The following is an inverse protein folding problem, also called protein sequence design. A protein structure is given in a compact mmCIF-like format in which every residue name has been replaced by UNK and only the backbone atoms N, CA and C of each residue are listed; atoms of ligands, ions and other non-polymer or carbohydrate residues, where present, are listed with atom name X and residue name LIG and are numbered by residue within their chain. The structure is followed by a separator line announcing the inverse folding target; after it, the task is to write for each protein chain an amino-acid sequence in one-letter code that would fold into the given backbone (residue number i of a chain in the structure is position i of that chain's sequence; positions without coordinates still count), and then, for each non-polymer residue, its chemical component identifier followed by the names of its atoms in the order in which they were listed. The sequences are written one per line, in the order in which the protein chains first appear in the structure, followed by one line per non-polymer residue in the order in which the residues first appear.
data_IF_942451138735
#
_entry.id   IF_942451138735
#
_cell.length_a   1.000
_cell.length_b   1.000
_cell.length_c   1.000
_cell.angle_alpha   90.00
_cell.angle_beta   90.00
_cell.angle_gamma   90.00
#
_symmetry.space_group_name_H-M   'P 1'
#
loop_
_entity.id
_entity.type
_entity.pdbx_description
1 polymer ?
#
# COMPACT_ATOMS: atom_id res chain seq x y z
N UNK A 1 16.95 -8.43 -15.05
CA UNK A 1 17.38 -8.10 -13.45
C UNK A 1 15.52 -8.19 -13.38
N UNK A 2 14.86 -8.51 -12.54
CA UNK A 2 13.57 -8.22 -12.20
C UNK A 2 13.10 -6.81 -11.55
N UNK A 3 13.18 -5.59 -12.52
CA UNK A 3 12.88 -4.77 -11.95
C UNK A 3 11.62 -4.45 -13.08
N UNK A 4 10.52 -3.94 -12.16
CA UNK A 4 9.64 -2.98 -13.12
C UNK A 4 9.32 -1.85 -12.92
N UNK A 5 9.17 -1.02 -13.77
CA UNK A 5 9.33 0.57 -14.06
C UNK A 5 7.80 0.39 -13.26
N UNK A 6 7.55 1.50 -12.83
CA UNK A 6 6.88 2.21 -12.02
C UNK A 6 6.06 2.63 -13.11
N UNK A 7 4.45 2.42 -13.38
CA UNK A 7 3.79 2.80 -14.49
C UNK A 7 2.34 2.45 -13.29
N UNK A 8 1.73 3.89 -13.60
CA UNK A 8 0.57 4.23 -13.12
C UNK A 8 0.91 5.13 -11.69
N UNK A 9 -0.28 5.47 -11.28
CA UNK A 9 -0.38 6.12 -10.12
C UNK A 9 -0.70 5.47 -8.56
N UNK A 10 -1.08 4.01 -8.35
CA UNK A 10 -1.07 2.90 -7.51
C UNK A 10 -0.56 1.57 -8.00
N UNK A 11 0.10 0.78 -7.10
CA UNK A 11 0.73 -0.52 -7.28
C UNK A 11 -0.06 -1.61 -6.77
N UNK A 12 -0.28 -2.37 -7.18
CA UNK A 12 -1.11 -3.61 -6.38
C UNK A 12 -0.52 -5.03 -6.32
N UNK A 13 0.25 -5.50 -5.75
CA UNK A 13 1.24 -6.60 -5.66
C UNK A 13 -0.30 -8.22 -5.14
N UNK A 14 0.09 -9.10 -5.85
CA UNK A 14 -1.11 -10.47 -5.97
C UNK A 14 -0.01 -11.29 -5.19
N UNK A 15 -0.41 -11.99 -4.07
CA UNK A 15 0.35 -13.26 -3.86
C UNK A 15 -0.83 -14.01 -3.01
N UNK A 16 -0.03 -15.58 -3.52
CA UNK A 16 -0.76 -17.07 -3.17
C UNK A 16 -0.47 -18.03 -3.51
N UNK A 17 -0.44 -18.81 -2.84
CA UNK A 17 -0.10 -19.97 -3.55
C UNK A 17 -0.71 -20.89 -4.92
N UNK A 18 0.45 -21.70 -6.04
CA UNK A 18 -0.28 -22.16 -6.91
C UNK A 18 -1.79 -22.66 -6.95
N UNK A 19 -2.59 -22.84 -7.70
CA UNK A 19 -3.77 -23.15 -7.69
C UNK A 19 -5.01 -22.86 -6.96
N UNK A 20 -4.46 -21.80 -6.20
CA UNK A 20 -6.06 -20.95 -5.40
C UNK A 20 -6.75 -19.73 -6.55
N UNK A 21 -6.31 -19.52 -7.77
CA UNK A 21 -6.73 -18.83 -8.41
C UNK A 21 -6.72 -17.61 -9.13
N UNK A 22 -4.81 -17.83 -8.29
CA UNK A 22 -4.32 -16.10 -8.51
C UNK A 22 -4.38 -15.51 -9.64
N UNK A 23 -3.75 -16.14 -10.59
CA UNK A 23 -3.71 -15.94 -12.54
C UNK A 23 -5.23 -15.78 -12.84
N UNK A 24 -6.20 -16.62 -12.92
CA UNK A 24 -7.83 -16.09 -13.25
C UNK A 24 -7.47 -14.85 -12.70
N UNK A 25 -7.98 -14.76 -11.26
CA UNK A 25 -8.34 -13.08 -11.00
C UNK A 25 -7.38 -12.25 -11.37
N UNK A 26 -6.13 -12.11 -11.83
CA UNK A 26 -5.14 -11.26 -12.67
C UNK A 26 -5.81 -10.94 -13.94
N UNK A 27 -5.83 -12.07 -14.69
CA UNK A 27 -6.83 -11.90 -16.07
C UNK A 27 -8.05 -11.35 -16.11
N UNK A 28 -8.76 -11.75 -15.53
CA UNK A 28 -9.98 -11.21 -15.43
C UNK A 28 -9.85 -9.81 -14.85
N UNK A 29 -9.34 -9.38 -14.49
CA UNK A 29 -9.46 -7.90 -13.95
C UNK A 29 -8.86 -7.22 -14.20
N UNK A 30 -7.67 -7.84 -15.19
CA UNK A 30 -6.78 -6.74 -16.61
C UNK A 30 -7.95 -7.09 -17.76
N UNK A 31 -8.56 -8.05 -17.95
CA UNK A 31 -9.26 -7.79 -19.42
C UNK A 31 -10.16 -7.30 -19.43
N UNK A 32 -10.89 -7.39 -18.10
CA UNK A 32 -12.05 -6.55 -18.04
C UNK A 32 -12.42 -4.64 -17.88
N UNK A 33 -11.00 -4.59 -17.17
CA UNK A 33 -10.97 -2.99 -17.06
C UNK A 33 -9.20 -2.31 -17.38
N UNK A 34 -8.83 -2.99 -18.35
CA UNK A 34 -7.65 -2.66 -19.51
C UNK A 34 -8.38 -1.87 -20.73
N UNK A 35 -8.05 -0.41 -20.57
CA UNK A 35 -8.70 0.42 -21.63
C UNK A 35 -7.57 -0.04 -23.03
N UNK A 36 -6.94 -0.77 -22.95
CA UNK A 36 -5.39 -0.99 -23.72
C UNK A 36 -4.10 -0.87 -23.09
N UNK A 37 -3.44 -1.39 -23.34
CA UNK A 37 -2.03 -2.02 -23.15
C UNK A 37 -1.40 -3.18 -23.41
N UNK A 38 -1.78 -3.67 -24.45
CA UNK A 38 -0.98 -4.96 -25.22
C UNK A 38 0.13 -4.60 -25.77
N UNK A 39 1.16 -4.26 -24.30
CA UNK A 39 2.64 -4.16 -24.60
C UNK A 39 3.28 -5.69 -24.56
N UNK A 40 2.82 -5.86 -26.39
CA UNK A 40 3.64 -7.37 -26.83
C UNK A 40 4.78 -7.33 -26.09
N UNK A 41 5.09 -8.60 -25.86
CA UNK A 41 6.11 -9.50 -25.82
C UNK A 41 7.16 -9.41 -25.12
N UNK A 42 7.73 -9.66 -23.32
CA UNK A 42 8.69 -9.64 -23.35
C UNK A 42 8.85 -11.53 -22.73
N UNK A 43 9.36 -12.31 -22.70
CA UNK A 43 9.41 -13.96 -22.29
C UNK A 43 10.04 -14.07 -20.54
N UNK A 44 10.15 -13.18 -19.92
CA UNK A 44 11.26 -13.61 -18.77
C UNK A 44 10.43 -12.60 -17.82
N UNK A 45 9.03 -11.61 -17.75
CA UNK A 45 9.10 -10.57 -16.24
C UNK A 45 7.33 -10.82 -16.66
N UNK A 46 6.99 -11.16 -14.98
CA UNK A 46 5.00 -11.03 -14.66
C UNK A 46 4.72 -10.30 -15.27
N UNK A 47 3.75 -10.48 -16.16
CA UNK A 47 2.43 -9.66 -17.05
C UNK A 47 2.13 -8.91 -16.06
N UNK A 48 2.75 -7.23 -15.63
CA UNK A 48 2.21 -6.23 -14.90
C UNK A 48 0.63 -5.88 -15.78
N UNK A 49 -0.78 -6.10 -15.37
CA UNK A 49 -1.88 -6.12 -16.14
C UNK A 49 -1.81 -4.43 -15.51
N UNK A 50 -2.31 -3.31 -15.76
CA UNK A 50 -3.03 -2.02 -15.76
C UNK A 50 -4.56 -1.72 -15.86
N UNK A 51 -4.93 -1.60 -15.11
CA UNK A 51 -6.53 -1.13 -15.08
C UNK A 51 -6.84 0.45 -14.60
N UNK A 52 -7.58 0.80 -15.41
CA UNK A 52 -8.14 2.21 -15.06
C UNK A 52 -9.51 1.90 -14.08
N UNK A 53 -9.39 2.16 -12.24
CA UNK A 53 -10.97 2.55 -11.95
C UNK A 53 -10.88 4.24 -11.77
N UNK A 54 -11.93 4.42 -11.41
CA UNK A 54 -12.20 6.00 -11.14
C UNK A 54 -11.13 6.79 -11.49
N UNK A 55 -10.71 6.68 -12.97
CA UNK A 55 -10.08 7.66 -13.61
C UNK A 55 -8.29 7.90 -13.27
N UNK A 56 -8.07 6.50 -11.97
CA UNK A 56 -6.72 6.42 -11.81
C UNK A 56 -6.20 5.10 -12.56
N UNK A 57 -4.64 5.26 -13.14
CA UNK A 57 -4.21 3.82 -13.37
C UNK A 57 -3.61 3.27 -12.61
N UNK A 58 -3.65 1.56 -12.30
CA UNK A 58 -3.69 1.01 -11.31
C UNK A 58 -2.58 0.11 -12.31
N UNK A 59 -1.61 -0.10 -11.84
CA UNK A 59 -0.50 -1.46 -12.12
C UNK A 59 -0.60 -2.73 -11.01
N UNK A 60 -1.17 -3.96 -11.43
CA UNK A 60 -1.38 -5.24 -10.82
C UNK A 60 0.04 -5.90 -11.39
N UNK A 61 0.62 -6.57 -10.13
CA UNK A 61 1.87 -6.86 -9.67
C UNK A 61 1.62 -8.25 -9.30
N UNK A 62 1.90 -9.55 -10.49
CA UNK A 62 2.36 -10.89 -10.14
C UNK A 62 3.18 -10.93 -9.08
N UNK A 63 3.23 -11.64 -7.72
CA UNK A 63 4.39 -11.69 -6.88
C UNK A 63 4.72 -13.64 -6.71
N UNK A 64 5.30 -14.15 -7.80
CA UNK A 64 5.59 -14.96 -7.31
C UNK A 64 6.87 -15.18 -6.82
N UNK A 65 7.13 -16.67 -6.20
CA UNK A 65 8.07 -16.74 -5.51
C UNK A 65 8.32 -16.58 -4.00
N UNK A 66 7.52 -15.44 -3.35
CA UNK A 66 7.48 -15.39 -1.80
C UNK A 66 7.15 -16.56 -1.21
N UNK A 67 6.57 -17.39 -1.93
CA UNK A 67 5.81 -18.92 -1.11
C UNK A 67 6.44 -19.61 -1.20
N UNK A 68 7.70 -19.77 -2.19
CA UNK A 68 8.48 -21.57 -2.88
C UNK A 68 10.04 -21.15 -2.39
N UNK A 69 10.16 -20.80 -1.40
CA UNK A 69 11.57 -20.67 -0.64
C UNK A 69 12.51 -19.70 -1.53
N UNK A 70 12.39 -18.71 -1.19
CA UNK A 70 12.94 -17.07 -1.81
C UNK A 70 14.48 -17.28 -0.05
N UNK A 71 14.45 -17.89 0.62
CA UNK A 71 15.22 -17.50 1.81
C UNK A 71 16.53 -18.65 1.08
N UNK A 72 16.19 -19.84 -0.36
CA UNK A 72 17.63 -20.42 -0.90
C UNK A 72 18.27 -19.18 -1.61
N UNK A 73 18.29 -17.99 -1.48
CA UNK A 73 19.34 -16.92 -1.91
C UNK A 73 19.73 -17.50 -3.58
N UNK A 74 18.65 -18.18 -4.30
CA UNK A 74 18.97 -17.95 -5.66
C UNK A 74 18.43 -16.45 -6.08
N UNK A 75 19.41 -15.92 -7.24
CA UNK A 75 19.20 -14.10 -7.11
C UNK A 75 18.13 -13.58 -7.71
N UNK A 76 16.66 -14.38 -7.81
CA UNK A 76 15.87 -13.76 -8.46
C UNK A 76 14.58 -13.84 -7.39
N UNK A 77 14.91 -14.49 -5.66
CA UNK A 77 14.33 -14.13 -4.55
C UNK A 77 13.64 -12.61 -4.02
N UNK A 78 15.39 -12.00 -4.16
CA UNK A 78 15.60 -10.63 -3.66
C UNK A 78 15.05 -9.67 -4.44
N UNK A 79 14.93 -9.41 -5.51
CA UNK A 79 14.43 -9.10 -6.78
C UNK A 79 12.40 -8.77 -6.70
N UNK A 80 11.65 -10.20 -5.85
CA UNK A 80 10.35 -10.12 -6.09
C UNK A 80 10.38 -9.15 -4.82
N UNK A 81 10.82 -9.73 -3.28
CA UNK A 81 10.76 -8.72 -2.36
C UNK A 81 11.13 -7.33 -2.71
N UNK A 82 12.25 -6.92 -3.35
CA UNK A 82 12.02 -5.30 -3.23
C UNK A 82 10.82 -5.11 -4.18
N UNK A 83 9.94 -5.47 -5.32
CA UNK A 83 8.94 -5.51 -5.93
C UNK A 83 7.80 -5.24 -4.69
N UNK A 84 7.51 -6.05 -3.66
CA UNK A 84 6.85 -6.30 -2.83
C UNK A 84 6.52 -5.12 -2.06
N UNK A 85 7.69 -4.63 -1.58
CA UNK A 85 8.07 -3.42 -0.91
C UNK A 85 7.60 -2.06 -1.62
N UNK A 86 7.44 -2.20 -2.86
CA UNK A 86 7.31 -0.81 -3.34
C UNK A 86 6.06 -0.71 -4.31
N UNK A 87 4.93 -2.21 -3.40
CA UNK A 87 3.41 -1.92 -3.80
C UNK A 87 2.83 -1.14 -2.76
N UNK A 88 1.66 -0.85 -2.99
CA UNK A 88 0.76 0.28 -2.20
C UNK A 88 0.25 -0.56 -1.44
N UNK A 89 -0.88 -1.85 -1.94
CA UNK A 89 -1.94 -2.60 -1.40
C UNK A 89 -1.03 -4.05 -1.85
N UNK A 90 -1.44 -4.85 -0.61
CA UNK A 90 -1.12 -6.30 -0.93
C UNK A 90 -2.33 -7.34 -1.55
N UNK A 91 -2.75 -7.98 -2.59
CA UNK A 91 -3.71 -8.94 -2.31
C UNK A 91 -3.24 -10.21 -1.84
N UNK A 92 -3.84 -10.96 -0.73
CA UNK A 92 -3.51 -12.31 -0.43
C UNK A 92 -4.76 -12.95 -1.24
N UNK A 93 -4.41 -13.88 -2.21
CA UNK A 93 -5.25 -14.69 -2.85
C UNK A 93 -4.79 -15.85 -1.70
N UNK A 94 -6.41 -16.57 -1.37
CA UNK A 94 -6.29 -17.49 -0.51
C UNK A 94 -7.56 -18.56 -1.05
N UNK A 95 -7.79 -19.73 -1.07
CA UNK A 95 -8.54 -20.95 -1.20
C UNK A 95 -9.84 -20.50 0.21
N UNK A 96 -11.06 -20.58 -0.42
CA UNK A 96 -11.63 -20.22 1.13
C UNK A 96 -11.71 -21.65 1.86
N UNK A 97 -12.09 -22.70 1.23
CA UNK A 97 -11.86 -24.10 1.58
C UNK A 97 -10.32 -24.32 2.85
N UNK A 98 -9.50 -24.02 3.05
CA UNK A 98 -8.26 -24.27 3.36
C UNK A 98 -7.48 -22.86 3.45
N UNK A 99 -7.47 -21.61 4.18
CA UNK A 99 -7.40 -20.55 3.92
C UNK A 99 -6.33 -20.06 5.13
N UNK A 100 -6.54 -20.90 6.19
CA UNK A 100 -5.34 -20.32 7.89
C UNK A 100 -4.13 -21.04 7.52
N UNK A 101 -3.94 -22.21 7.07
CA UNK A 101 -2.45 -22.56 6.68
C UNK A 101 -1.74 -22.09 5.74
N UNK A 102 -2.36 -21.38 4.73
CA UNK A 102 -1.90 -20.80 3.25
C UNK A 102 -1.57 -19.52 3.91
N UNK A 103 -2.88 -18.57 4.74
CA UNK A 103 -2.63 -17.32 4.99
C UNK A 103 -1.33 -17.20 6.19
N UNK A 104 -1.28 -18.12 6.91
CA UNK A 104 -0.11 -17.85 7.88
C UNK A 104 1.65 -18.38 7.53
N UNK A 105 1.52 -19.20 5.90
CA UNK A 105 2.72 -19.03 5.71
C UNK A 105 3.33 -17.66 5.03
N UNK A 106 2.34 -17.41 4.56
CA UNK A 106 2.52 -15.80 3.32
C UNK A 106 2.71 -15.11 4.45
N UNK A 107 2.35 -14.54 5.66
CA UNK A 107 2.34 -13.72 6.86
C UNK A 107 3.65 -13.53 7.23
N UNK A 108 3.94 -14.81 7.68
CA UNK A 108 5.57 -15.05 8.26
C UNK A 108 6.67 -14.96 6.90
N UNK A 109 6.47 -14.94 5.76
CA UNK A 109 7.22 -14.70 4.92
C UNK A 109 6.97 -13.03 4.60
N UNK A 110 6.14 -12.56 4.68
CA UNK A 110 5.89 -10.89 4.14
C UNK A 110 6.68 -10.49 4.98
N UNK A 111 6.71 -10.88 6.58
CA UNK A 111 6.92 -10.57 7.83
C UNK A 111 8.25 -10.57 7.74
N UNK A 112 9.37 -11.74 7.27
CA UNK A 112 10.24 -11.66 7.31
C UNK A 112 11.63 -11.32 5.89
N UNK A 113 10.34 -10.47 5.26
CA UNK A 113 11.12 -9.61 4.24
C UNK A 113 10.82 -8.31 4.93
N UNK A 114 10.51 -7.96 6.13
CA UNK A 114 9.95 -6.74 6.56
C UNK A 114 8.78 -5.57 5.91
N UNK A 115 7.90 -6.44 5.50
CA UNK A 115 6.43 -6.14 5.22
C UNK A 115 5.55 -6.35 6.42
N UNK A 116 5.14 -5.46 7.11
CA UNK A 116 3.78 -5.19 8.21
C UNK A 116 2.66 -4.91 7.28
N UNK A 117 1.73 -5.82 7.50
CA UNK A 117 0.69 -5.97 6.82
C UNK A 117 -0.67 -5.55 7.87
N UNK A 118 -1.60 -4.17 7.00
CA UNK A 118 -2.78 -4.15 8.18
C UNK A 118 -1.97 -3.42 9.52
N UNK A 119 -0.94 -3.09 9.98
CA UNK A 119 -0.14 -2.32 11.12
C UNK A 119 0.14 -0.97 10.40
N UNK A 120 -0.09 -0.07 11.57
CA UNK A 120 0.85 1.41 11.42
C UNK A 120 2.07 1.05 12.29
N UNK A 121 3.39 2.04 11.93
CA UNK A 121 4.20 2.31 12.63
C UNK A 121 4.38 2.77 14.15
N UNK A 122 4.51 1.66 15.02
CA UNK A 122 4.40 1.72 16.53
C UNK A 122 5.36 2.92 16.89
N UNK A 123 4.68 3.65 17.99
CA UNK A 123 4.34 5.41 18.51
C UNK A 123 5.83 4.63 19.91
N UNK A 124 7.20 4.58 19.18
CA UNK A 124 8.28 3.75 20.10
C UNK A 124 9.32 5.24 19.67
N UNK A 125 9.60 6.41 20.30
CA UNK A 125 10.63 7.01 20.45
C UNK A 125 11.90 6.32 20.60
N UNK A 126 12.84 5.94 19.92
CA UNK A 126 14.08 5.41 19.84
C UNK A 126 15.50 6.61 19.32
N UNK A 127 16.08 6.65 20.38
CA UNK A 127 17.36 7.72 20.58
C UNK A 127 18.99 6.83 20.59
N UNK A 128 19.41 6.76 19.68
CA UNK A 128 20.72 6.31 19.93
C UNK A 128 21.66 7.14 20.62
N UNK A 129 22.21 6.76 21.40
CA UNK A 129 23.60 7.69 22.37
C UNK A 129 25.03 7.32 21.86
N UNK A 130 25.75 8.05 22.26
CA UNK A 130 27.29 7.71 22.74
C UNK A 130 27.47 7.13 23.80
N UNK A 131 26.84 7.56 24.83
CA UNK A 131 27.29 7.27 26.48
C UNK A 131 26.12 6.96 27.60
N UNK A 132 25.87 6.84 28.43
CA UNK A 132 24.68 6.96 29.20
C UNK A 132 23.72 5.80 29.79
N UNK A 133 24.20 4.46 28.76
CA UNK A 133 23.37 3.23 28.75
C UNK A 133 22.11 3.60 28.48
N UNK A 134 21.39 2.23 28.18
CA UNK A 134 20.25 2.18 27.96
C UNK A 134 19.03 2.88 29.30
N UNK A 135 18.40 3.44 28.45
CA UNK A 135 17.01 4.82 29.66
C UNK A 135 15.87 4.36 29.19
N UNK A 136 15.12 3.53 29.74
CA UNK A 136 13.62 3.21 29.33
C UNK A 136 12.76 4.00 30.09
N UNK A 137 11.80 4.82 29.28
CA UNK A 137 11.01 5.49 29.70
C UNK A 137 9.67 5.15 29.55
N UNK A 138 8.68 4.28 29.81
CA UNK A 138 7.24 4.10 29.63
C UNK A 138 5.69 5.10 29.92
N UNK A 139 5.08 5.44 29.35
CA UNK A 139 4.09 6.34 29.29
C UNK A 139 2.68 5.92 30.12
N UNK A 140 3.00 4.34 29.27
CA UNK A 140 1.46 3.50 29.51
C UNK A 140 2.24 1.79 30.59
N UNK A 141 1.44 0.95 30.75
CA UNK A 141 1.96 0.23 31.56
C UNK A 141 2.18 -1.06 30.46
N UNK A 142 3.34 -1.87 30.73
CA UNK A 142 3.52 -2.45 29.53
C UNK A 142 3.26 -3.79 29.81
N UNK A 143 2.76 -4.77 28.64
CA UNK A 143 2.28 -6.33 29.11
C UNK A 143 3.28 -6.99 28.70
N UNK A 144 4.47 -7.25 28.08
CA UNK A 144 5.50 -7.52 27.52
C UNK A 144 6.72 -7.37 27.39
N UNK A 145 7.02 -5.87 27.58
CA UNK A 145 7.78 -5.05 27.55
C UNK A 145 8.90 -4.71 28.71
N UNK A 146 9.01 -6.03 29.45
CA UNK A 146 10.55 -5.06 30.82
C UNK A 146 11.89 -4.81 30.04
N UNK A 147 12.80 -4.48 31.60
CA UNK A 147 13.56 -3.57 31.06
C UNK A 147 14.97 -4.29 30.63
N UNK A 148 14.52 -5.03 31.19
CA UNK A 148 15.84 -6.85 31.00
C UNK A 148 15.70 -7.13 29.53
N UNK A 149 14.33 -7.08 29.08
CA UNK A 149 13.81 -7.81 27.37
C UNK A 149 14.39 -6.80 26.83
N UNK A 150 14.03 -5.16 26.73
CA UNK A 150 14.67 -4.41 25.69
C UNK A 150 16.35 -4.30 26.22
N UNK A 151 17.03 -4.32 26.84
CA UNK A 151 18.79 -4.42 26.73
C UNK A 151 19.18 -5.57 25.94
N UNK A 152 18.52 -6.66 26.55
CA UNK A 152 18.76 -8.22 25.45
C UNK A 152 18.62 -7.75 23.90
N UNK A 153 17.64 -7.42 23.70
CA UNK A 153 17.04 -7.14 22.23
C UNK A 153 18.04 -6.07 21.73
N UNK A 154 18.18 -4.97 22.92
CA UNK A 154 19.12 -3.77 22.00
C UNK A 154 20.69 -4.41 21.76
N UNK A 155 21.38 -5.28 23.11
CA UNK A 155 22.37 -5.90 22.79
C UNK A 155 22.36 -6.64 21.90
N UNK A 156 21.51 -7.56 21.12
CA UNK A 156 22.18 -8.23 20.07
C UNK A 156 22.40 -7.46 18.69
N UNK A 157 21.82 -6.31 19.11
CA UNK A 157 21.47 -5.03 17.76
C UNK A 157 23.05 -3.95 18.32
N UNK A 158 23.66 -4.69 18.78
CA UNK A 158 24.65 -3.86 19.30
C UNK A 158 24.92 -2.26 19.94
N UNK A 159 23.92 -2.03 20.04
CA UNK A 159 23.41 -0.78 20.84
C UNK A 159 23.52 -0.53 22.46
N UNK A 160 24.26 0.03 22.79
CA UNK A 160 24.75 -0.68 24.56
C UNK A 160 24.07 1.13 24.44
N UNK A 161 23.95 2.09 24.36
CA UNK A 161 23.82 3.27 24.80
C UNK A 161 22.17 3.99 23.69
N UNK A 162 21.27 3.94 24.41
CA UNK A 162 19.73 4.36 24.05
C UNK A 162 19.29 5.43 24.87
N UNK A 163 17.94 6.19 24.38
CA UNK A 163 16.86 6.43 25.04
C UNK A 163 15.38 5.55 24.00
N UNK A 164 14.69 4.78 24.66
CA UNK A 164 13.71 4.43 24.82
C UNK A 164 12.65 4.99 24.95
N UNK A 165 11.55 5.31 24.00
CA UNK A 165 9.92 6.10 25.25
C UNK A 165 9.06 5.45 24.55
N UNK A 166 8.38 4.24 25.26
CA UNK A 166 7.23 3.66 25.36
C UNK A 166 5.92 4.40 25.18
N UNK A 167 5.42 5.09 24.09
CA UNK A 167 4.08 5.81 23.84
C UNK A 167 2.97 4.86 24.05
N UNK A 168 2.52 3.73 23.72
CA UNK A 168 1.76 2.68 23.44
C UNK A 168 2.20 1.43 24.44
N UNK A 169 0.73 0.08 24.64
CA UNK A 169 1.47 -0.84 24.70
C UNK A 169 2.40 -1.41 23.75
N UNK A 170 3.62 -1.93 23.59
CA UNK A 170 4.48 -2.39 22.32
C UNK A 170 5.06 -3.74 22.74
N UNK A 171 5.29 -4.36 21.81
CA UNK A 171 5.88 -5.75 21.25
C UNK A 171 7.41 -6.06 21.58
N UNK A 172 7.90 -6.95 21.69
CA UNK A 172 9.39 -7.16 21.41
C UNK A 172 9.45 -7.05 19.19
N UNK A 173 8.66 -7.33 19.17
CA UNK A 173 8.72 -7.34 17.47
C UNK A 173 8.28 -6.04 17.33
N UNK A 174 7.75 -4.60 17.98
CA UNK A 174 7.38 -3.19 17.10
C UNK A 174 9.02 -2.62 17.71
N UNK A 175 9.68 -2.94 18.69
CA UNK A 175 10.73 -2.58 18.84
C UNK A 175 11.73 -2.94 18.13
N UNK A 176 12.08 -4.13 17.42
CA UNK A 176 12.70 -4.67 16.62
C UNK A 176 12.73 -3.93 15.26
N UNK A 177 11.29 -3.41 14.99
CA UNK A 177 11.17 -3.07 13.79
C UNK A 177 11.26 -1.54 13.48
N UNK A 178 11.28 -0.56 14.90
CA UNK A 178 11.76 0.67 15.51
C UNK A 178 13.46 0.74 14.80
N UNK A 179 14.11 -0.24 15.81
CA UNK A 179 15.34 -0.33 15.40
C UNK A 179 16.22 -0.60 14.48
N UNK A 180 15.15 -1.47 13.69
CA UNK A 180 16.14 -1.81 11.80
C UNK A 180 15.49 -0.52 11.01
N UNK A 181 14.29 0.04 11.44
CA UNK A 181 13.85 1.36 10.33
C UNK A 181 13.82 0.81 8.76
N UNK A 182 13.89 -0.49 8.49
CA UNK A 182 13.77 -0.47 7.20
C UNK A 182 12.67 -1.21 6.99
N UNK A 183 11.71 -1.60 7.76
CA UNK A 183 10.27 -1.59 7.68
C UNK A 183 9.21 -0.98 6.71
N UNK A 184 8.41 -1.84 5.80
CA UNK A 184 7.42 -0.90 5.37
C UNK A 184 6.09 -1.47 5.98
N UNK A 185 5.53 -0.57 6.17
CA UNK A 185 3.76 -0.83 6.55
C UNK A 185 2.83 -0.83 5.16
N UNK A 186 1.99 -1.68 4.51
CA UNK A 186 1.47 -2.16 3.71
C UNK A 186 0.45 -2.40 4.06
N UNK A 187 -0.73 -1.79 3.81
CA UNK A 187 -2.17 -2.53 3.60
C UNK A 187 -2.48 -3.62 2.86
N UNK A 188 -3.36 -4.94 3.73
CA UNK A 188 -3.60 -5.83 2.92
C UNK A 188 -5.15 -5.93 3.12
N UNK A 189 -5.43 -6.82 1.72
CA UNK A 189 -6.76 -7.78 1.96
C UNK A 189 -6.32 -8.86 1.34
N UNK A 190 -7.66 -9.92 2.45
CA UNK A 190 -7.53 -10.96 1.66
C UNK A 190 -8.63 -11.58 1.24
N UNK A 191 -8.17 -12.23 -0.16
CA UNK A 191 -9.27 -12.39 -1.34
C UNK A 191 -9.48 -13.92 -0.66
N UNK A 192 -10.72 -13.70 -0.27
CA UNK A 192 -11.10 -15.58 -0.47
C UNK A 192 -11.39 -15.69 -1.77
N UNK A 193 -11.22 -17.13 -2.44
CA UNK A 193 -11.55 -17.10 -3.58
C UNK A 193 -12.33 -18.27 -3.38
N UNK A 194 -13.07 -19.10 -4.39
CA UNK A 194 -13.78 -20.55 -4.36
C UNK A 194 -15.14 -20.10 -3.51
N UNK A 195 -15.57 -19.59 -3.82
CA UNK A 195 -17.27 -18.89 -2.91
C UNK A 195 -18.31 -20.10 -3.24
N UNK A 196 -18.08 -20.27 -4.51
CA UNK A 196 -19.12 -21.21 -5.14
C UNK A 196 -18.63 -22.58 -4.52
N UNK A 197 -18.29 -22.61 -3.44
CA UNK A 197 -17.77 -24.15 -2.94
C UNK A 197 -18.83 -24.05 -1.36
N UNK A 198 -19.26 -22.75 -1.35
CA UNK A 198 -19.38 -23.01 0.21
C UNK A 198 -21.42 -22.15 0.18
N UNK A 199 -21.57 -22.32 1.32
CA UNK A 199 -23.17 -21.82 1.59
C UNK A 199 -23.64 -20.37 1.75
N UNK A 200 -24.95 -19.92 1.83
CA UNK A 200 -24.52 -17.89 1.95
C UNK A 200 -24.29 -17.93 3.44
N UNK A 201 -24.71 -18.88 4.54
CA UNK A 201 -24.79 -18.85 5.64
C UNK A 201 -23.19 -18.28 5.88
N UNK A 202 -22.35 -19.64 5.65
CA UNK A 202 -21.07 -19.25 5.52
C UNK A 202 -20.58 -17.82 4.83
N UNK A 203 -21.18 -17.22 3.57
CA UNK A 203 -20.80 -16.10 3.33
C UNK A 203 -20.44 -14.88 4.00
N UNK A 204 -21.87 -15.13 4.61
CA UNK A 204 -22.08 -14.05 5.93
C UNK A 204 -21.35 -13.81 6.85
N UNK A 205 -21.00 -14.95 6.82
CA UNK A 205 -20.17 -15.15 8.77
C UNK A 205 -18.27 -14.66 7.68
N UNK A 206 -18.11 -14.57 6.92
CA UNK A 206 -16.96 -14.60 6.28
C UNK A 206 -16.99 -12.98 5.98
N UNK A 207 -17.71 -12.19 5.37
CA UNK A 207 -17.98 -10.57 5.51
C UNK A 207 -17.55 -10.22 6.99
N UNK A 208 -18.04 -10.69 7.83
CA UNK A 208 -17.54 -10.15 9.44
C UNK A 208 -16.17 -10.24 9.69
N UNK A 209 -15.21 -10.63 8.84
CA UNK A 209 -13.95 -11.06 8.81
C UNK A 209 -13.72 -10.09 8.28
N UNK A 210 -12.67 -8.65 9.35
CA UNK A 210 -11.92 -8.13 9.02
C UNK A 210 -10.75 -7.68 7.81
N UNK A 211 -10.90 -7.17 6.61
CA UNK A 211 -9.83 -7.00 5.44
C UNK A 211 -10.04 -7.96 4.51
N UNK A 212 -11.13 -8.65 4.88
CA UNK A 212 -11.83 -10.11 3.95
C UNK A 212 -12.81 -9.94 2.95
N UNK A 213 -12.13 -10.34 1.64
CA UNK A 213 -13.08 -9.89 0.38
C UNK A 213 -13.26 -11.42 -0.48
N UNK A 214 -14.81 -12.19 -0.36
CA UNK A 214 -15.32 -13.31 -0.77
C UNK A 214 -15.13 -13.21 -2.05
N UNK A 215 -14.74 -14.11 -3.25
CA UNK A 215 -14.99 -13.63 -4.18
C UNK A 215 -15.12 -15.39 -5.09
N UNK A 216 -15.48 -15.87 -6.35
CA UNK A 216 -15.36 -16.39 -7.22
C UNK A 216 -14.66 -15.98 -8.51
N UNK A 217 -13.30 -16.10 -8.95
CA UNK A 217 -12.78 -16.13 -10.07
C UNK A 217 -13.11 -16.87 -11.42
N UNK A 218 -13.93 -17.88 -11.15
CA UNK A 218 -14.00 -18.57 -12.56
C UNK A 218 -15.41 -17.92 -12.48
N UNK A 219 -16.89 -17.49 -11.54
CA UNK A 219 -18.46 -16.98 -11.87
C UNK A 219 -18.05 -15.95 -12.03
N UNK A 220 -16.83 -14.90 -11.84
CA UNK A 220 -16.74 -13.44 -11.69
C UNK A 220 -17.61 -12.74 -11.07
N UNK A 221 -17.40 -12.95 -9.55
CA UNK A 221 -18.48 -12.76 -8.36
C UNK A 221 -17.57 -11.91 -7.34
N UNK A 222 -18.54 -11.03 -6.95
CA UNK A 222 -17.80 -10.19 -6.20
C UNK A 222 -16.54 -9.13 -6.62
N UNK A 223 -16.54 -9.10 -8.05
CA UNK A 223 -15.20 -8.03 -8.56
C UNK A 223 -15.32 -7.18 -8.29
N UNK A 224 -16.60 -6.40 -8.61
CA UNK A 224 -16.87 -5.09 -8.15
C UNK A 224 -16.68 -4.71 -6.24
N UNK A 225 -17.01 -4.98 -5.26
CA UNK A 225 -17.04 -5.43 -4.40
C UNK A 225 -15.07 -5.34 -3.78
N UNK A 226 -14.48 -6.31 -4.44
CA UNK A 226 -13.16 -6.49 -4.53
C UNK A 226 -12.32 -4.79 -5.29
N UNK A 227 -13.12 -4.00 -6.51
CA UNK A 227 -12.21 -3.01 -6.41
C UNK A 227 -12.89 -1.73 -5.88
N UNK A 228 -13.87 -2.13 -5.65
CA UNK A 228 -14.33 -0.48 -4.19
C UNK A 228 -13.24 -0.67 -2.66
N UNK A 229 -13.10 -2.00 -2.66
CA UNK A 229 -12.32 -1.88 -0.91
C UNK A 229 -10.37 -1.72 -1.36
N UNK A 230 -10.42 -2.15 -2.79
CA UNK A 230 -9.13 -1.77 -3.03
C UNK A 230 -9.21 -0.52 -3.42
N UNK A 231 -10.02 0.57 -3.55
CA UNK A 231 -9.59 1.84 -3.93
C UNK A 231 -9.79 2.38 -2.63
N UNK A 232 -10.34 2.09 -1.49
CA UNK A 232 -10.67 2.77 -0.21
C UNK A 232 -9.33 2.55 0.60
N UNK A 233 -8.93 1.43 0.03
CA UNK A 233 -7.55 0.80 1.00
C UNK A 233 -6.25 1.44 0.35
N UNK A 234 -6.10 1.79 -1.46
CA UNK A 234 -5.05 2.64 -1.34
C UNK A 234 -5.53 4.02 -1.37
N UNK A 235 -6.16 4.98 -0.64
CA UNK A 235 -6.41 6.38 -0.37
C UNK A 235 -5.68 7.11 -1.54
N UNK A 236 -6.19 6.57 -2.54
CA UNK A 236 -6.36 8.26 -3.80
C UNK A 236 -6.93 9.00 -3.57
N UNK A 237 -6.51 10.12 -4.05
CA UNK A 237 -6.96 11.11 -4.34
C UNK A 237 -6.79 11.66 -5.08
N UNK A 238 -8.35 12.43 -5.98
CA UNK A 238 -8.29 12.88 -7.65
C UNK A 238 -8.51 14.21 -7.59
N UNK A 239 -7.63 15.22 -8.12
CA UNK A 239 -7.91 16.40 -8.48
C UNK A 239 -8.17 16.63 -9.79
N UNK A 240 -9.06 17.58 -10.30
CA UNK A 240 -9.47 17.74 -11.32
C UNK A 240 -8.66 19.15 -12.26
N UNK A 241 -8.08 19.03 -13.54
CA UNK A 241 -7.58 21.24 -14.02
C UNK A 241 -8.66 21.20 -14.37
N UNK A 242 -8.44 22.60 -14.10
CA UNK A 242 -9.01 23.59 -14.64
C UNK A 242 -8.56 24.37 -14.87
N UNK A 243 -8.19 24.89 -16.82
CA UNK A 243 -7.92 25.95 -17.29
C UNK A 243 -8.59 27.20 -17.23
N UNK A 244 -7.98 28.56 -17.28
CA UNK A 244 -8.68 29.49 -17.51
C UNK A 244 -9.26 29.75 -18.74
N UNK A 245 -10.75 30.17 -17.80
CA UNK A 245 -11.97 30.40 -18.86
C UNK A 245 -12.19 28.84 -19.84
N UNK A 246 -12.13 27.67 -19.23
CA UNK A 246 -12.84 26.87 -19.47
C UNK A 246 -12.98 26.12 -18.53
N UNK A 247 -13.93 24.72 -18.78
CA UNK A 247 -14.50 24.39 -17.61
C UNK A 247 -14.06 22.94 -17.35
N UNK A 248 -13.83 22.60 -15.94
CA UNK A 248 -13.02 21.45 -15.63
C UNK A 248 -12.94 20.23 -16.30
N UNK A 249 -11.87 19.46 -16.51
CA UNK A 249 -12.07 18.21 -17.23
C UNK A 249 -11.99 17.23 -16.02
N UNK A 250 -13.18 16.67 -16.24
CA UNK A 250 -13.92 15.63 -15.00
C UNK A 250 -13.20 14.33 -15.94
N UNK A 251 -12.56 13.98 -17.15
CA UNK A 251 -12.26 12.58 -17.84
C UNK A 251 -10.97 12.53 -17.40
N UNK A 252 -9.81 13.54 -17.05
CA UNK A 252 -8.67 13.14 -16.38
C UNK A 252 -8.25 13.57 -15.40
N UNK A 253 -8.61 13.06 -14.34
CA UNK A 253 -7.84 13.59 -13.25
C UNK A 253 -6.78 13.57 -12.94
N UNK A 254 -5.67 14.09 -11.88
CA UNK A 254 -4.06 13.71 -11.39
C UNK A 254 -4.65 13.29 -10.34
N UNK A 255 -3.81 12.01 -9.91
CA UNK A 255 -4.50 11.03 -9.15
C UNK A 255 -3.01 11.41 -8.26
N UNK A 256 -3.21 11.80 -6.93
CA UNK A 256 -2.31 11.87 -5.88
C UNK A 256 -2.65 10.69 -4.91
N UNK A 257 -0.93 9.93 -3.88
CA UNK A 257 -1.57 9.25 -2.86
C UNK A 257 -2.00 9.95 -1.58
N UNK A 258 -2.57 9.84 -0.65
CA UNK A 258 -2.96 10.29 0.47
C UNK A 258 -1.94 11.18 1.45
N UNK A 259 -0.63 10.35 1.10
CA UNK A 259 0.51 11.21 1.61
C UNK A 259 1.32 12.16 1.28
N UNK A 260 0.52 12.46 -0.13
CA UNK A 260 1.35 13.35 -0.90
C UNK A 260 0.26 14.40 -1.93
N UNK A 261 -0.37 15.12 -0.75
CA UNK A 261 -1.95 15.72 -1.44
C UNK A 261 -1.79 17.34 -1.44
N UNK A 262 -0.25 17.45 -1.75
CA UNK A 262 -0.33 19.19 -1.37
C UNK A 262 -0.37 19.60 -2.83
N UNK A 263 -0.35 21.08 -2.42
CA UNK A 263 -0.60 21.82 -4.32
C UNK A 263 1.07 21.92 -4.98
N UNK A 264 1.56 22.01 -4.61
CA UNK A 264 3.37 21.58 -4.75
C UNK A 264 3.40 20.03 -4.90
N UNK A 265 3.10 19.05 -4.63
CA UNK A 265 2.98 17.52 -4.59
C UNK A 265 2.22 17.36 -6.32
N UNK A 266 1.12 18.30 -6.55
CA UNK A 266 0.15 18.34 -7.49
C UNK A 266 0.88 18.87 -8.84
N UNK A 267 1.73 20.06 -8.26
CA UNK A 267 2.53 20.57 -9.82
C UNK A 267 3.77 19.94 -10.19
N UNK A 268 4.40 19.17 -9.19
CA UNK A 268 5.24 18.14 -9.14
C UNK A 268 5.03 16.77 -10.43
N UNK A 269 3.75 16.26 -10.35
CA UNK A 269 3.47 14.84 -11.02
C UNK A 269 3.04 15.89 -12.42
N UNK A 270 2.34 17.03 -12.63
CA UNK A 270 1.95 17.74 -13.68
C UNK A 270 3.33 17.29 -14.30
N UNK A 271 4.19 18.52 -13.91
CA UNK A 271 5.73 18.93 -14.56
C UNK A 271 6.62 19.52 -13.80
N UNK A 272 7.45 19.31 -13.59
CA UNK A 272 8.21 19.55 -12.26
C UNK A 272 8.51 21.45 -12.21
N UNK A 273 8.36 21.95 -13.90
CA UNK A 273 9.05 23.54 -14.46
C UNK A 273 7.58 24.15 -13.56
N UNK A 274 6.71 23.77 -13.27
CA UNK A 274 5.34 24.17 -12.50
C UNK A 274 5.53 25.18 -11.33
N UNK A 275 6.26 24.85 -10.74
CA UNK A 275 6.46 25.08 -9.31
C UNK A 275 7.41 26.43 -9.38
N UNK A 276 7.89 26.60 -10.67
CA UNK A 276 8.84 27.65 -10.59
C UNK A 276 8.47 28.62 -10.83
N UNK A 277 7.26 29.20 -11.96
CA UNK A 277 6.54 29.97 -12.35
C UNK A 277 4.86 29.88 -12.03
N UNK A 278 4.89 29.07 -10.02
CA UNK A 278 3.65 29.44 -9.77
C UNK A 278 4.03 31.18 -9.09
N UNK A 279 2.26 31.30 -8.94
CA UNK A 279 2.17 32.57 -8.31
C UNK A 279 1.00 32.24 -6.92
N UNK A 280 0.06 31.04 -7.55
CA UNK A 280 -0.75 31.16 -6.74
C UNK A 280 -2.07 29.96 -7.34
N UNK A 281 -2.45 29.35 -6.90
CA UNK A 281 -3.28 28.39 -6.96
C UNK A 281 -5.22 28.71 -6.48
N UNK A 282 -6.00 28.36 -7.51
CA UNK A 282 -7.58 28.56 -7.01
C UNK A 282 -8.35 27.32 -6.98
N UNK A 283 -8.71 26.83 -6.09
CA UNK A 283 -9.05 25.50 -5.46
C UNK A 283 -10.72 26.09 -5.59
N UNK A 284 -11.76 25.03 -6.10
CA UNK A 284 -12.59 24.94 -5.49
C UNK A 284 -13.38 23.16 -4.93
N UNK A 285 -13.41 23.09 -3.76
CA UNK A 285 -14.01 21.82 -2.92
C UNK A 285 -14.14 21.97 -1.54
N UNK A 286 -13.88 20.94 -1.06
CA UNK A 286 -14.02 20.48 0.31
C UNK A 286 -12.73 21.15 1.14
N UNK A 287 -11.85 21.43 0.02
CA UNK A 287 -10.14 21.36 1.32
C UNK A 287 -10.55 22.66 1.58
N UNK A 288 -11.07 23.77 0.85
CA UNK A 288 -11.15 25.42 1.05
C UNK A 288 -12.46 25.76 1.46
N UNK A 289 -12.76 26.46 2.59
CA UNK A 289 -13.64 26.85 3.42
C UNK A 289 -14.80 27.77 2.03
N UNK A 290 -14.06 28.53 0.96
CA UNK A 290 -14.76 29.66 0.09
C UNK A 290 -14.74 29.03 -1.31
N UNK A 291 -15.48 29.43 -2.27
CA UNK A 291 -14.88 28.48 -3.32
C UNK A 291 -15.31 29.94 -4.22
N UNK A 292 -14.15 29.99 -5.22
CA UNK A 292 -13.16 29.58 -5.18
C UNK A 292 -11.87 30.55 -3.68
N UNK A 293 -11.08 29.85 -3.34
CA UNK A 293 -10.36 30.10 -2.66
C UNK A 293 -8.86 30.17 -3.48
N UNK A 294 -7.85 31.40 -3.32
CA UNK A 294 -6.81 31.32 -3.41
C UNK A 294 -5.82 30.63 -2.09
N UNK A 295 -5.03 29.62 -2.90
CA UNK A 295 -3.84 28.61 -2.00
C UNK A 295 -2.29 28.94 -2.15
N UNK A 296 -1.68 28.72 -1.75
CA UNK A 296 -0.29 28.19 -1.38
C UNK A 296 0.05 27.27 -1.67
N UNK A 297 1.12 27.00 -2.15
CA UNK A 297 2.09 25.88 -2.21
C UNK A 297 1.79 24.92 -1.47
N UNK A 298 1.64 24.91 -0.06
CA UNK A 298 1.58 24.10 0.89
C UNK A 298 0.38 23.65 1.78
N UNK A 299 -0.72 24.17 0.75
CA UNK A 299 -2.48 23.84 0.60
C UNK A 299 -2.50 22.13 0.46
N UNK A 300 -3.09 21.91 1.40
CA UNK A 300 -3.40 20.28 1.15
C UNK A 300 -4.91 20.22 0.37
N UNK A 301 -4.55 19.21 -0.64
CA UNK A 301 -5.85 19.19 -1.08
C UNK A 301 -6.80 17.74 -1.21
N UNK A 302 -8.10 17.84 -1.33
CA UNK A 302 -8.80 16.38 -0.70
C UNK A 302 -9.38 15.95 -2.42
N UNK A 303 -9.89 14.84 -2.15
CA UNK A 303 -10.61 14.05 -3.49
C UNK A 303 -11.69 14.82 -4.14
N UNK A 304 -11.44 15.22 -5.09
CA UNK A 304 -12.21 15.65 -6.26
C UNK A 304 -12.33 17.18 -5.82
N UNK A 305 -11.25 17.72 -5.60
CA UNK A 305 -11.02 19.05 -5.66
C UNK A 305 -10.73 19.52 -7.31
N UNK A 306 -11.24 20.37 -7.41
CA UNK A 306 -10.71 21.46 -8.59
C UNK A 306 -9.80 22.36 -8.47
N UNK A 307 -8.65 22.59 -9.34
CA UNK A 307 -7.95 23.68 -8.99
C UNK A 307 -7.19 24.02 -10.31
N UNK A 308 -7.11 25.14 -9.99
CA UNK A 308 -6.60 26.02 -11.46
C UNK A 308 -5.35 26.84 -11.21
N UNK A 309 -4.44 26.40 -11.69
CA UNK A 309 -2.92 27.11 -11.38
C UNK A 309 -2.75 28.80 -12.31
N UNK A 310 -2.34 29.43 -11.25
CA UNK A 310 -1.98 30.90 -12.18
C UNK A 310 -0.68 30.85 -11.96
N UNK A 311 -0.06 31.11 -13.20
CA UNK A 311 1.35 31.23 -13.31
C UNK A 311 1.46 33.22 -13.32
N UNK A 312 2.93 33.48 -12.64
CA UNK A 312 3.64 34.48 -12.21
C UNK A 312 2.91 35.20 -13.71
#
# INVERSE_FOLDING_TARGET
GFDVAKTGDARIGFVGFPSVGKSTLLSNLAGVYSEVAAYEFTTLTTVPGVIRYKGAKIQLLDLPGIIEGAKDGKGRGRQVIAVARTCNLILIVLDVLKPLGHKKIIENELEGFGIRLNSKPPNIGFKKKDKGGINLTATCPQSELDTETVKSILAEYKIHNADVTLRSDATADDLIDVVEGNRVYIPCIYVLNKIDQISIEELDIIYKVPHCVPISAHHRWNFDDLLEKIWDYLKLVRIYTKPKGQLPDYTSPVVLPYCKTTVEDFCMKIHKNLIKDFKYALVWGSSVKHNPQKVGKDHTLEDEDVIQIVKK
#
